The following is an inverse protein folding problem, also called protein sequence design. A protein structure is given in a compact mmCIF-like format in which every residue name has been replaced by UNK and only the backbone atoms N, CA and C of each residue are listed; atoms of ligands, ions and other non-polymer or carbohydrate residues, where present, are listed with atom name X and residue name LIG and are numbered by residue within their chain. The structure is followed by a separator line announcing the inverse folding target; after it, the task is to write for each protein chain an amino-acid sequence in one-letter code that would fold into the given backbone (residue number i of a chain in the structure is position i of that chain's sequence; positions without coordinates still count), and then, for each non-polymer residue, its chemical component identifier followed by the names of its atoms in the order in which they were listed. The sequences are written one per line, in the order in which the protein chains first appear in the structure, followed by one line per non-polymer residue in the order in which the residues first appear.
data_IF_102453451741
#
_entry.id   IF_102453451741
#
_cell.length_a   1.000
_cell.length_b   1.000
_cell.length_c   1.000
_cell.angle_alpha   90.00
_cell.angle_beta   90.00
_cell.angle_gamma   90.00
#
_symmetry.space_group_name_H-M   'P 1'
#
loop_
_entity.id
_entity.type
_entity.pdbx_description
1 polymer ?
#
# COMPACT_ATOMS: atom_id res chain seq x y z
N UNK A 1 8.95 21.58 13.46
CA UNK A 1 7.68 22.64 12.69
C UNK A 1 6.72 22.05 10.75
N UNK A 2 8.20 21.27 10.34
CA UNK A 2 7.84 21.27 8.83
C UNK A 2 6.40 19.74 8.36
N UNK A 3 6.97 19.05 9.48
CA UNK A 3 6.18 17.29 9.62
C UNK A 3 5.06 17.78 9.48
N UNK A 4 4.54 18.56 10.60
CA UNK A 4 3.19 18.72 10.47
C UNK A 4 2.49 19.14 9.59
N UNK A 5 3.32 20.29 8.52
CA UNK A 5 2.21 20.58 7.47
C UNK A 5 2.57 19.79 6.22
N UNK A 6 3.47 18.99 6.55
CA UNK A 6 3.17 17.89 5.51
C UNK A 6 2.17 16.61 5.31
N UNK A 7 2.44 16.52 6.19
CA UNK A 7 0.75 15.88 7.08
C UNK A 7 -0.58 16.32 6.82
N UNK A 8 -0.48 17.50 7.16
CA UNK A 8 -1.64 17.94 6.61
C UNK A 8 -2.00 18.49 5.13
N UNK A 9 -1.13 18.52 4.89
CA UNK A 9 -0.97 19.04 3.13
C UNK A 9 -1.22 17.50 2.38
N UNK A 10 -0.90 16.31 2.69
CA UNK A 10 -1.41 15.27 2.44
C UNK A 10 -2.66 14.86 2.92
N UNK A 11 -3.59 15.49 4.09
CA UNK A 11 -4.84 15.02 4.58
C UNK A 11 -5.93 15.69 3.68
N UNK A 12 -5.39 17.80 3.46
CA UNK A 12 -6.04 18.02 2.50
C UNK A 12 -5.92 17.64 1.11
N UNK A 13 -4.58 17.23 0.74
CA UNK A 13 -4.67 16.42 -0.65
C UNK A 13 -5.89 15.24 -0.73
N UNK A 14 -5.46 14.51 -0.02
CA UNK A 14 -6.20 13.47 -0.51
C UNK A 14 -7.49 13.44 -0.05
N UNK A 15 -8.33 14.38 0.68
CA UNK A 15 -9.76 14.77 0.85
C UNK A 15 -10.18 15.44 -0.39
N UNK A 16 -9.65 15.34 -1.53
CA UNK A 16 -10.47 15.97 -3.07
C UNK A 16 -10.29 17.18 -3.63
N UNK A 17 -9.85 18.03 -2.21
CA UNK A 17 -9.98 19.83 -2.59
C UNK A 17 -8.89 20.11 -3.87
N UNK A 18 -7.81 19.25 -4.25
CA UNK A 18 -7.16 19.75 -4.99
C UNK A 18 -6.79 18.42 -5.93
N UNK A 19 -6.71 18.69 -6.89
CA UNK A 19 -6.47 17.83 -8.35
C UNK A 19 -5.12 17.17 -8.07
N UNK A 20 -4.93 16.53 -7.84
CA UNK A 20 -3.10 15.38 -7.78
C UNK A 20 -3.05 15.65 -9.26
N UNK A 21 -1.70 16.37 -9.41
CA UNK A 21 -0.67 15.69 -10.85
C UNK A 21 -0.53 13.75 -10.00
N UNK A 22 -0.74 13.18 -10.86
CA UNK A 22 0.31 12.02 -10.55
C UNK A 22 1.52 11.83 -10.41
N UNK A 23 2.02 13.07 -10.93
CA UNK A 23 3.74 12.95 -11.21
C UNK A 23 4.02 13.29 -9.55
N UNK A 24 3.57 14.30 -9.37
CA UNK A 24 3.64 15.28 -7.77
C UNK A 24 2.94 13.76 -6.44
N UNK A 25 2.36 13.03 -6.82
CA UNK A 25 2.33 12.25 -5.93
C UNK A 25 3.31 11.29 -6.01
N UNK A 26 3.91 11.00 -7.47
CA UNK A 26 4.38 9.73 -7.35
C UNK A 26 6.02 10.23 -6.76
N UNK A 27 6.53 11.71 -7.24
CA UNK A 27 7.59 11.92 -7.06
C UNK A 27 8.06 12.25 -5.33
N UNK A 28 6.42 12.67 -4.57
CA UNK A 28 6.71 12.68 -3.38
C UNK A 28 6.98 11.06 -2.92
N UNK A 29 6.34 10.07 -3.05
CA UNK A 29 6.69 8.76 -2.72
C UNK A 29 8.09 8.23 -2.89
N UNK A 30 8.45 8.85 -4.17
CA UNK A 30 9.60 8.25 -4.35
C UNK A 30 10.92 9.12 -3.11
N UNK A 31 10.89 10.51 -2.90
CA UNK A 31 11.33 11.20 -1.83
C UNK A 31 11.16 10.63 -0.27
N UNK A 32 9.64 9.81 0.04
CA UNK A 32 9.84 9.55 1.26
C UNK A 32 10.23 7.71 1.26
N UNK A 33 10.28 7.50 0.40
CA UNK A 33 10.32 5.90 0.49
C UNK A 33 12.25 5.64 0.69
N UNK A 34 13.01 6.04 0.72
CA UNK A 34 14.72 6.59 1.39
C UNK A 34 14.61 7.35 2.95
N UNK A 35 13.56 7.30 3.91
CA UNK A 35 13.15 7.52 5.06
C UNK A 35 12.22 6.68 5.18
N UNK A 36 12.37 5.73 6.05
CA UNK A 36 11.60 4.87 6.99
C UNK A 36 10.60 5.20 8.22
N UNK A 37 11.14 6.34 8.78
CA UNK A 37 10.75 7.11 9.59
C UNK A 37 8.70 7.77 8.86
N UNK A 38 9.41 8.65 7.79
CA UNK A 38 8.33 9.36 6.85
C UNK A 38 7.40 8.45 6.27
N UNK A 39 8.02 7.07 5.83
CA UNK A 39 7.07 5.59 5.43
C UNK A 39 5.84 5.72 6.15
N UNK A 40 6.75 5.20 7.56
CA UNK A 40 5.97 4.85 8.74
C UNK A 40 4.59 5.85 8.86
N UNK A 41 5.13 7.15 9.25
CA UNK A 41 4.02 8.25 8.99
C UNK A 41 2.76 8.02 7.95
N UNK A 42 3.43 7.56 6.65
CA UNK A 42 2.55 7.97 5.90
C UNK A 42 2.01 6.53 5.76
N UNK A 43 2.31 5.48 5.87
CA UNK A 43 1.34 4.18 6.06
C UNK A 43 0.33 4.14 7.28
N UNK A 44 0.55 4.77 8.70
CA UNK A 44 -0.10 5.23 9.51
C UNK A 44 -0.88 5.81 8.81
N UNK A 45 -1.28 6.81 8.30
CA UNK A 45 -1.85 8.19 7.76
C UNK A 45 -2.75 7.20 6.87
N UNK A 46 -2.37 7.02 5.62
CA UNK A 46 -3.05 5.65 4.64
C UNK A 46 -3.94 5.12 5.47
N UNK A 47 -3.32 4.37 6.14
CA UNK A 47 -4.48 3.03 6.56
C UNK A 47 -5.73 3.77 7.27
N UNK A 48 -5.44 4.60 8.31
CA UNK A 48 -6.53 5.40 9.04
C UNK A 48 -7.70 6.70 8.21
N UNK A 49 -7.10 6.51 7.23
CA UNK A 49 -8.16 7.48 6.51
C UNK A 49 -8.44 6.61 4.93
N UNK A 50 -7.99 5.54 4.47
CA UNK A 50 -8.57 4.74 3.56
C UNK A 50 -8.84 3.73 3.86
N UNK A 51 -8.12 2.72 4.87
CA UNK A 51 -8.40 1.34 4.69
C UNK A 51 -9.44 1.01 6.07
N UNK A 52 -9.71 0.35 6.01
CA UNK A 52 -11.38 -0.36 7.05
C UNK A 52 -10.32 -1.41 7.50
N UNK A 53 -10.76 -1.87 8.62
CA UNK A 53 -10.92 -2.87 9.05
C UNK A 53 -11.73 -3.90 9.19
N UNK A 54 -12.24 -4.97 10.21
CA UNK A 54 -13.16 -6.20 9.45
C UNK A 54 -14.73 -5.62 10.38
N UNK A 55 -14.41 -4.50 11.18
CA UNK A 55 -15.79 -3.91 12.14
C UNK A 55 -15.86 -2.30 11.16
N UNK A 56 -15.09 -1.89 10.28
CA UNK A 56 -15.65 -0.84 9.71
C UNK A 56 -14.68 -0.02 10.27
N UNK A 57 -14.02 -0.30 11.18
CA UNK A 57 -13.43 1.05 11.59
C UNK A 57 -11.85 1.53 11.15
N UNK A 58 -11.14 2.53 11.12
CA UNK A 58 -9.91 2.73 10.39
C UNK A 58 -8.88 2.13 11.16
N UNK A 59 -8.65 1.35 10.24
CA UNK A 59 -7.04 0.26 10.16
C UNK A 59 -5.80 0.51 11.01
N UNK A 60 -5.78 -0.49 12.15
CA UNK A 60 -4.31 -0.06 12.85
C UNK A 60 -3.45 -1.26 12.50
N UNK A 61 -2.86 -0.91 12.03
CA UNK A 61 -1.59 -2.17 12.11
C UNK A 61 -0.81 -2.52 12.92
N UNK A 62 -1.04 -3.86 13.28
CA UNK A 62 -0.03 -4.52 14.67
C UNK A 62 1.83 -4.30 14.01
N UNK A 63 2.46 -3.73 15.38
CA UNK A 63 3.71 -3.46 14.94
C UNK A 63 4.41 -4.63 13.89
N UNK A 64 4.43 -5.54 13.92
CA UNK A 64 5.04 -6.53 12.89
C UNK A 64 4.54 -6.12 11.84
N UNK A 65 3.28 -6.13 11.03
CA UNK A 65 2.54 -5.81 9.94
C UNK A 65 2.84 -4.19 9.52
N UNK A 66 2.66 -3.77 10.73
CA UNK A 66 3.34 -2.34 9.87
C UNK A 66 5.35 -2.06 9.49
N UNK A 67 5.82 -3.09 10.32
CA UNK A 67 7.13 -3.08 10.05
C UNK A 67 7.09 -3.71 8.85
N UNK A 68 6.65 -4.79 8.33
CA UNK A 68 6.73 -5.77 7.01
C UNK A 68 5.93 -4.72 5.83
N UNK A 69 5.03 -3.47 6.22
CA UNK A 69 4.26 -2.72 5.40
C UNK A 69 5.62 -1.30 4.94
N UNK A 70 6.00 -0.77 6.37
CA UNK A 70 7.25 0.10 5.81
C UNK A 70 8.37 -0.99 5.09
N UNK A 71 8.58 -1.59 5.44
CA UNK A 71 10.16 -2.45 5.09
C UNK A 71 9.56 -2.70 3.60
N UNK A 72 8.82 -3.45 3.17
CA UNK A 72 8.37 -3.39 1.73
C UNK A 72 8.39 -2.30 0.66
N UNK A 73 7.88 -1.35 1.29
CA UNK A 73 7.73 0.14 0.85
C UNK A 73 9.15 1.05 0.77
N UNK A 74 9.90 0.86 1.53
CA UNK A 74 11.45 1.72 2.11
C UNK A 74 12.34 0.86 1.12
N UNK A 75 13.22 1.79 0.89
CA UNK A 75 14.63 1.78 0.23
C UNK A 75 15.43 2.07 0.97
N UNK A 76 16.95 2.37 1.13
CA UNK A 76 18.23 2.58 1.11
C UNK A 76 18.56 3.87 0.55
N UNK A 77 19.21 4.98 1.04
CA UNK A 77 19.32 5.95 0.51
C UNK A 77 20.37 5.57 -0.87
N UNK A 78 20.84 5.73 -1.83
CA UNK A 78 22.04 5.27 -3.00
C UNK A 78 21.56 3.72 -3.66
N UNK A 79 20.49 3.34 -3.08
CA UNK A 79 20.55 1.78 -3.89
C UNK A 79 19.41 2.14 -4.81
N UNK A 80 19.93 2.05 -5.85
CA UNK A 80 18.84 2.34 -7.53
C UNK A 80 18.59 0.74 -7.54
N UNK A 81 19.16 0.00 -7.24
CA UNK A 81 19.05 -1.72 -7.74
C UNK A 81 17.57 -1.73 -7.78
N UNK A 82 16.53 -1.87 -9.13
CA UNK A 82 15.83 -2.23 -9.01
C UNK A 82 15.24 -3.72 -8.34
N UNK A 83 16.24 -4.53 -7.80
CA UNK A 83 16.13 -5.91 -7.35
C UNK A 83 16.20 -6.01 -6.21
N UNK A 84 15.43 -5.27 -5.31
CA UNK A 84 15.51 -5.44 -3.91
C UNK A 84 14.40 -7.04 -3.38
N UNK A 85 15.42 -7.93 -3.02
CA UNK A 85 14.94 -9.26 -2.16
C UNK A 85 14.90 -8.43 -0.58
N UNK A 86 13.76 -9.17 -0.44
CA UNK A 86 13.39 -9.20 1.11
C UNK A 86 12.58 -10.54 1.56
N UNK A 87 13.51 -10.80 2.82
CA UNK A 87 12.90 -12.28 2.98
C UNK A 87 11.91 -11.56 4.32
N UNK A 88 10.80 -12.10 4.60
CA UNK A 88 9.96 -12.40 5.96
C UNK A 88 9.82 -13.42 6.63
N UNK A 89 10.36 -13.60 7.80
CA UNK A 89 10.32 -14.56 8.66
C UNK A 89 9.18 -14.08 9.50
N UNK A 90 8.28 -15.18 9.89
CA UNK A 90 7.03 -14.64 10.49
C UNK A 90 6.23 -16.08 10.89
N UNK A 91 5.76 -16.43 11.77
CA UNK A 91 4.75 -17.23 12.35
C UNK A 91 3.62 -17.34 11.42
N UNK A 92 2.93 -18.33 10.93
CA UNK A 92 1.86 -18.71 10.83
C UNK A 92 0.38 -17.96 11.44
N UNK A 93 -0.06 -17.54 10.86
CA UNK A 93 -1.21 -16.81 11.83
C UNK A 93 -0.88 -15.06 11.74
N UNK A 94 0.41 -14.74 11.41
CA UNK A 94 1.34 -13.56 11.95
C UNK A 94 0.58 -12.55 11.29
N UNK A 95 -0.88 -12.99 10.04
CA UNK A 95 -0.74 -11.54 9.47
C UNK A 95 -0.26 -11.14 8.10
N UNK A 96 1.00 -11.79 7.63
CA UNK A 96 2.16 -11.82 6.94
C UNK A 96 1.56 -10.71 5.28
N UNK A 97 0.68 -12.05 4.44
CA UNK A 97 -0.08 -12.14 3.72
C UNK A 97 -0.81 -10.95 3.55
N UNK A 98 -1.81 -10.63 4.08
CA UNK A 98 -2.54 -9.32 4.90
C UNK A 98 -1.55 -8.03 4.75
N UNK A 99 -0.60 -8.19 5.65
CA UNK A 99 0.22 -6.94 5.45
C UNK A 99 0.89 -6.59 4.23
N UNK A 100 0.71 -7.76 3.28
CA UNK A 100 1.89 -7.61 2.29
C UNK A 100 0.60 -6.76 0.97
N UNK A 101 -0.79 -7.42 0.71
CA UNK A 101 -1.86 -6.81 0.47
C UNK A 101 -1.81 -5.19 0.70
N UNK A 102 -1.88 -4.86 1.72
CA UNK A 102 -1.94 -3.27 2.42
C UNK A 102 -0.32 -2.88 1.68
N UNK A 103 0.83 -2.98 1.61
CA UNK A 103 2.15 -2.73 1.28
C UNK A 103 1.38 -2.12 -0.57
N UNK A 104 0.82 -3.70 -0.87
CA UNK A 104 0.31 -3.64 -2.68
C UNK A 104 -0.58 -2.18 -2.99
N UNK A 105 -1.73 -2.37 -1.86
CA UNK A 105 -2.64 -1.53 -2.09
C UNK A 105 -1.95 0.58 -1.93
N UNK A 106 -1.34 0.65 -0.65
CA UNK A 106 -0.72 1.91 -1.02
C UNK A 106 0.67 1.85 -2.38
N UNK A 107 1.56 0.68 -2.49
CA UNK A 107 1.78 0.89 -4.02
C UNK A 107 1.23 1.33 -4.97
N UNK A 108 -0.01 0.53 -5.43
CA UNK A 108 -0.96 1.05 -6.40
C UNK A 108 -1.20 2.36 -6.28
N UNK A 109 -1.97 2.99 -5.47
CA UNK A 109 -2.08 4.24 -5.19
C UNK A 109 -1.34 5.15 -5.32
N UNK A 110 0.04 4.91 -5.05
CA UNK A 110 1.32 6.24 -5.36
C UNK A 110 1.78 6.18 -6.86
N UNK A 111 1.73 4.70 -7.29
CA UNK A 111 2.78 4.42 -8.55
C UNK A 111 1.69 4.48 -9.67
N UNK A 112 0.61 4.70 -9.55
CA UNK A 112 -0.66 4.66 -10.37
C UNK A 112 -0.34 4.39 -11.73
N UNK A 113 -0.81 3.22 -12.40
CA UNK A 113 -0.97 2.94 -13.88
C UNK A 113 1.03 2.71 -14.62
N UNK A 114 1.87 2.64 -13.64
CA UNK A 114 3.06 2.65 -14.31
C UNK A 114 3.96 1.06 -14.01
N UNK A 115 3.93 0.83 -13.13
CA UNK A 115 4.21 -0.30 -12.45
C UNK A 115 3.11 -1.87 -12.08
N UNK A 116 4.42 -2.62 -12.79
CA UNK A 116 3.57 -3.74 -12.50
C UNK A 116 3.35 -4.72 -10.87
N UNK A 117 2.52 -5.01 -10.13
CA UNK A 117 3.05 -5.97 -9.07
C UNK A 117 2.29 -7.42 -9.24
N UNK A 118 3.35 -8.02 -9.43
CA UNK A 118 3.18 -9.40 -9.57
C UNK A 118 2.89 -10.35 -8.04
N UNK A 119 2.01 -11.62 -7.64
CA UNK A 119 2.43 -11.95 -6.83
C UNK A 119 2.33 -13.87 -7.46
N UNK A 120 3.50 -14.19 -6.67
CA UNK A 120 3.58 -15.47 -7.18
C UNK A 120 3.68 -16.32 -6.11
N UNK A 121 3.27 -17.60 -5.88
CA UNK A 121 2.99 -18.47 -4.83
C UNK A 121 2.94 -20.13 -5.27
N UNK A 122 3.15 -20.72 -4.54
CA UNK A 122 3.58 -22.34 -4.99
C UNK A 122 2.18 -22.89 -5.74
N UNK A 123 0.69 -22.21 -5.12
CA UNK A 123 -0.48 -22.88 -5.01
C UNK A 123 -1.28 -21.37 -5.91
N UNK A 124 -2.36 -21.71 -6.55
CA UNK A 124 -3.09 -20.73 -7.17
C UNK A 124 -3.85 -20.15 -5.96
N UNK A 125 -4.44 -20.87 -4.69
CA UNK A 125 -5.17 -20.47 -3.80
C UNK A 125 -4.02 -19.45 -2.83
N UNK A 126 -3.20 -19.79 -2.79
CA UNK A 126 -1.75 -18.74 -1.77
C UNK A 126 -2.00 -17.06 -2.96
N UNK A 127 -1.66 -17.38 -4.16
CA UNK A 127 -1.84 -16.14 -4.66
C UNK A 127 -3.69 -15.49 -4.80
N UNK A 128 -4.24 -16.39 -4.88
CA UNK A 128 -5.79 -15.55 -4.91
C UNK A 128 -6.20 -15.15 -3.30
N UNK A 129 -5.45 -15.98 -2.35
CA UNK A 129 -5.45 -14.85 -1.02
C UNK A 129 -4.73 -13.54 -0.74
N UNK A 130 -4.02 -13.46 -1.44
CA UNK A 130 -3.23 -11.96 -1.70
C UNK A 130 -4.32 -10.94 -2.60
N UNK A 131 -4.58 -11.50 -4.02
CA UNK A 131 -5.45 -10.62 -4.51
C UNK A 131 -6.52 -10.09 -4.01
N UNK A 132 -7.13 -11.20 -3.23
CA UNK A 132 -9.00 -11.01 -2.41
C UNK A 132 -8.38 -9.93 -1.25
N UNK A 133 -7.42 -10.08 -0.80
CA UNK A 133 -7.35 -9.35 0.52
C UNK A 133 -7.00 -7.92 -0.50
N UNK A 134 -5.83 -7.44 -1.26
CA UNK A 134 -6.18 -6.24 -1.74
C UNK A 134 -7.47 -5.68 -2.99
N UNK A 135 -8.28 -6.60 -3.21
CA UNK A 135 -9.51 -6.15 -3.94
C UNK A 135 -10.68 -5.69 -2.83
N UNK A 136 -10.83 -6.76 -1.73
CA UNK A 136 -11.50 -5.91 -0.21
C UNK A 136 -10.95 -4.60 -0.05
N UNK A 137 -9.70 -4.57 0.37
CA UNK A 137 -9.24 -2.86 0.36
C UNK A 137 -9.92 -1.98 -0.29
N UNK A 138 -9.42 -2.18 -1.54
CA UNK A 138 -10.86 -1.38 -2.97
C UNK A 138 -11.90 -1.01 -2.74
N UNK A 139 -12.61 -2.34 -2.68
CA UNK A 139 -14.03 -2.49 -2.09
C UNK A 139 -14.51 -1.96 -0.87
N UNK A 140 -13.79 -2.05 0.23
CA UNK A 140 -14.45 -1.54 1.25
C UNK A 140 -14.51 -0.23 1.68
N UNK A 141 -13.96 0.67 0.59
CA UNK A 141 -13.64 2.53 0.23
C UNK A 141 -14.21 2.70 -1.09
N UNK A 142 -15.26 3.32 -0.89
CA UNK A 142 -15.89 3.98 -2.17
C UNK A 142 -15.03 4.53 -3.37
N UNK A 143 -13.81 5.71 -2.33
CA UNK A 143 -12.82 6.47 -3.38
C UNK A 143 -11.51 5.87 -3.44
N UNK A 144 -11.50 4.43 -3.01
CA UNK A 144 -10.39 3.56 -3.75
C UNK A 144 -10.92 3.06 -4.65
N UNK A 145 -12.10 2.74 -4.76
CA UNK A 145 -12.92 1.89 -5.61
C UNK A 145 -13.06 2.60 -6.77
N UNK A 146 -13.78 3.45 -6.86
CA UNK A 146 -13.57 4.69 -7.98
C UNK A 146 -12.43 4.82 -8.74
N UNK A 147 -11.11 4.16 -7.92
CA UNK A 147 -9.35 4.34 -9.10
C UNK A 147 -9.44 3.33 -9.49
N UNK A 148 -10.06 2.23 -9.47
CA UNK A 148 -9.45 0.87 -10.02
C UNK A 148 -10.92 -0.11 -10.64
N UNK A 149 -10.05 -0.13 -12.00
CA UNK A 149 -11.29 -1.12 -12.90
C UNK A 149 -10.52 -2.67 -12.64
N UNK A 150 -11.26 -3.16 -12.39
CA UNK A 150 -11.26 -4.56 -12.07
C UNK A 150 -11.63 -5.89 -13.18
N UNK A 151 -10.14 -5.63 -14.20
CA UNK A 151 -10.77 -7.25 -14.90
C UNK A 151 -10.83 -8.18 -14.53
N UNK A 152 -11.75 -9.25 -14.28
CA UNK A 152 -11.98 -10.56 -14.48
C UNK A 152 -11.50 -11.38 -15.92
N UNK A 153 -10.31 -11.64 -15.79
CA UNK A 153 -10.17 -12.50 -17.08
C UNK A 153 -10.79 -14.01 -16.96
N UNK A 154 -11.77 -14.20 -17.41
CA UNK A 154 -12.62 -15.15 -17.30
C UNK A 154 -12.03 -16.33 -18.09
N UNK A 155 -10.91 -17.13 -17.79
CA UNK A 155 -10.47 -18.42 -18.30
C UNK A 155 -11.77 -19.10 -18.61
N UNK A 156 -12.39 -19.30 -19.76
CA UNK A 156 -13.38 -20.37 -19.82
C UNK A 156 -12.59 -21.54 -20.46
N UNK A 157 -12.55 -22.58 -19.92
CA UNK A 157 -11.80 -23.71 -20.46
C UNK A 157 -12.00 -23.83 -22.16
#
# INVERSE_FOLDING_TARGET
MKVKDETRNLRATLTGKNRFDSRQLEDFFEKIRCDEKRMEQVVRAFCATYLLDGDQKPLKLRPLQLKIVVKTLTHPKGDSSLHRKMAILAPRGSGKSWALSVAVVIWMFFKRFRDLVYVIAPTEDQCALIFDYVYRHFKDNAFLDGLVAVYKLHNKP
#
